data_IF_666699242628
#
_entry.id   IF_666699242628
#
_cell.length_a   1.000
_cell.length_b   1.000
_cell.length_c   1.000
_cell.angle_alpha   90.00
_cell.angle_beta   90.00
_cell.angle_gamma   90.00
#
_symmetry.space_group_name_H-M   'P 1'
#
loop_
_entity.id
_entity.type
_entity.pdbx_description
1 polymer ?
#
# COMPACT_ATOMS: atom_id res chain seq x y z
N UNK A 1 12.41 -3.29 -0.71
CA UNK A 1 12.01 -1.85 -0.45
C UNK A 1 10.28 -3.02 0.50
N UNK A 2 10.84 -2.48 2.05
CA UNK A 2 9.88 -2.98 2.81
C UNK A 2 8.42 -2.27 2.05
N UNK A 3 7.67 -3.33 2.38
CA UNK A 3 6.26 -2.90 2.13
C UNK A 3 5.40 -4.07 3.03
N UNK A 4 4.69 -3.49 3.53
CA UNK A 4 3.69 -4.32 4.48
C UNK A 4 2.17 -4.26 3.69
N UNK A 5 1.60 -5.12 4.88
CA UNK A 5 -0.21 -5.08 4.00
C UNK A 5 -0.43 -3.94 4.82
N UNK A 6 -1.60 -3.13 4.07
CA UNK A 6 -2.11 -1.83 4.79
C UNK A 6 -1.45 -0.50 3.78
N UNK A 7 -0.25 -0.48 3.41
CA UNK A 7 0.68 0.28 2.56
C UNK A 7 -0.06 0.98 1.26
N UNK A 8 -0.04 1.96 1.46
CA UNK A 8 -0.74 2.64 -0.30
C UNK A 8 0.62 2.70 -1.50
N UNK A 9 0.70 2.05 -2.26
CA UNK A 9 1.73 2.19 -3.12
C UNK A 9 1.15 3.29 -4.24
N UNK A 10 2.23 4.24 -4.69
CA UNK A 10 1.29 5.10 -5.77
C UNK A 10 2.53 4.39 -6.77
N UNK A 11 1.55 4.10 -7.89
CA UNK A 11 2.14 4.14 -9.28
C UNK A 11 2.76 4.98 -10.25
N UNK A 12 3.60 4.44 -11.15
CA UNK A 12 4.15 5.40 -12.18
C UNK A 12 3.05 6.00 -13.04
N UNK A 13 2.24 5.18 -13.65
CA UNK A 13 1.59 4.65 -14.62
C UNK A 13 0.35 4.82 -13.54
N UNK A 14 -0.82 5.43 -14.66
CA UNK A 14 -2.52 5.21 -14.01
C UNK A 14 -3.16 4.19 -14.15
N UNK A 15 -4.48 3.64 -13.32
CA UNK A 15 -4.96 2.63 -13.79
C UNK A 15 -5.97 2.98 -14.80
N UNK A 16 -6.44 2.16 -15.70
CA UNK A 16 -7.63 2.29 -16.57
C UNK A 16 -8.68 2.95 -15.74
N UNK A 17 -8.69 3.16 -14.69
CA UNK A 17 -9.73 4.22 -14.08
C UNK A 17 -9.06 5.37 -13.62
N UNK A 18 -8.44 5.72 -14.11
CA UNK A 18 -7.82 7.27 -13.46
C UNK A 18 -6.73 7.41 -12.34
N UNK A 19 -7.22 5.87 -11.23
CA UNK A 19 -6.58 6.31 -10.00
C UNK A 19 -4.81 5.19 -10.32
N UNK A 20 -4.24 6.35 -9.08
CA UNK A 20 -2.63 5.30 -9.20
C UNK A 20 -2.28 5.61 -7.72
N UNK A 21 -3.32 5.43 -7.09
CA UNK A 21 -3.18 4.60 -5.57
C UNK A 21 -3.80 3.25 -5.59
N UNK A 22 -2.80 2.85 -5.17
CA UNK A 22 -2.74 0.71 -4.52
C UNK A 22 -2.75 0.15 -3.69
N UNK A 23 -3.69 0.00 -2.58
CA UNK A 23 -3.32 -0.72 -1.44
C UNK A 23 -3.11 -2.01 -1.44
N UNK A 24 -1.56 -2.13 -0.48
CA UNK A 24 -1.53 -3.56 -0.37
C UNK A 24 -2.47 -4.32 0.56
N UNK A 25 -2.67 -5.48 0.29
CA UNK A 25 -3.99 -6.38 0.79
C UNK A 25 -2.64 -7.57 1.40
N UNK A 26 -2.19 -8.20 0.42
CA UNK A 26 -1.00 -9.30 0.48
C UNK A 26 0.48 -8.59 0.71
N UNK A 27 1.48 -8.88 1.32
CA UNK A 27 2.48 -8.47 0.74
C UNK A 27 3.35 -9.95 0.85
N UNK A 28 4.43 -10.46 0.18
CA UNK A 28 4.81 -11.83 -0.40
C UNK A 28 5.69 -12.15 -1.32
N UNK A 29 6.03 -13.01 -2.00
CA UNK A 29 6.27 -12.97 -3.38
C UNK A 29 5.63 -12.13 -4.62
N UNK A 30 4.14 -12.63 -4.55
CA UNK A 30 3.31 -11.59 -5.16
C UNK A 30 2.81 -10.44 -4.38
N UNK A 31 2.69 -9.14 -4.52
CA UNK A 31 1.72 -8.39 -3.99
C UNK A 31 0.19 -8.14 -4.63
N UNK A 32 -0.79 -8.54 -3.42
CA UNK A 32 -2.25 -8.44 -3.90
C UNK A 32 -2.23 -7.05 -3.49
N UNK A 33 -2.96 -6.04 -4.82
CA UNK A 33 -2.87 -4.68 -4.59
C UNK A 33 -4.73 -4.58 -4.80
N UNK A 34 -5.05 -3.45 -4.41
CA UNK A 34 -6.98 -2.81 -4.72
C UNK A 34 -6.53 -1.62 -5.41
N UNK A 35 -6.95 -1.30 -6.04
CA UNK A 35 -7.07 0.01 -6.42
C UNK A 35 -7.97 0.93 -5.82
N UNK A 36 -7.90 1.89 -4.93
CA UNK A 36 -8.61 3.00 -4.51
C UNK A 36 -9.51 3.65 -5.33
N UNK A 37 -9.38 3.53 -6.47
CA UNK A 37 -10.56 4.47 -7.31
C UNK A 37 -11.39 3.30 -7.76
N UNK A 38 -11.01 2.61 -8.01
CA UNK A 38 -12.48 1.19 -9.04
C UNK A 38 -12.52 -0.05 -7.89
N UNK A 39 -11.80 -0.29 -7.02
CA UNK A 39 -11.96 -1.34 -5.91
C UNK A 39 -11.45 -2.39 -6.12
N UNK A 40 -11.11 -2.65 -7.83
CA UNK A 40 -10.56 -3.87 -8.55
C UNK A 40 -9.34 -4.53 -7.76
N UNK A 41 -9.25 -5.48 -7.51
CA UNK A 41 -8.32 -6.38 -6.76
C UNK A 41 -7.25 -7.31 -8.20
N UNK A 42 -5.89 -7.39 -7.80
CA UNK A 42 -4.96 -7.90 -9.14
C UNK A 42 -3.98 -8.25 -8.17
N UNK A 43 -3.01 -9.00 -8.72
CA UNK A 43 -1.81 -9.50 -8.57
C UNK A 43 -0.95 -9.35 -9.31
N UNK A 44 0.58 -8.85 -8.83
CA UNK A 44 1.24 -8.80 -9.54
C UNK A 44 2.68 -9.16 -9.34
N UNK A 45 3.33 -9.67 -9.59
CA UNK A 45 4.56 -10.09 -9.04
C UNK A 45 5.33 -9.17 -8.50
N UNK A 46 6.38 -8.76 -7.56
CA UNK A 46 7.39 -8.16 -7.02
C UNK A 46 8.39 -7.31 -7.81
N UNK A 47 8.88 -7.95 -8.71
CA UNK A 47 9.97 -7.47 -9.62
C UNK A 47 9.09 -6.27 -10.49
N UNK A 48 8.13 -7.06 -10.90
CA UNK A 48 7.24 -5.55 -12.02
C UNK A 48 6.39 -4.75 -10.89
N UNK A 49 6.01 -4.52 -9.61
CA UNK A 49 5.39 -4.00 -8.93
C UNK A 49 6.85 -2.58 -8.47
N UNK A 50 7.69 -3.21 -8.16
CA UNK A 50 8.84 -2.50 -7.77
C UNK A 50 9.75 -1.26 -8.78
N UNK A 51 9.54 -2.17 -10.39
CA UNK A 51 9.48 -1.21 -11.49
C UNK A 51 8.27 0.14 -11.27
N UNK A 52 7.47 -0.34 -11.69
CA UNK A 52 6.17 0.48 -11.23
C UNK A 52 5.85 1.56 -10.43
N UNK A 53 5.91 0.96 -9.47
CA UNK A 53 5.83 1.99 -7.94
C UNK A 53 7.20 3.36 -8.29
N UNK A 54 6.25 4.27 -7.72
CA UNK A 54 6.80 5.60 -7.65
C UNK A 54 6.81 6.17 -6.59
N UNK A 55 5.96 5.63 -5.92
CA UNK A 55 6.38 6.18 -4.38
C UNK A 55 5.72 4.85 -2.81
N UNK A 56 5.84 4.71 -2.05
CA UNK A 56 5.49 4.19 -1.25
C UNK A 56 5.06 4.55 0.12
N UNK A 57 3.21 5.15 0.46
CA UNK A 57 3.18 5.56 1.51
C UNK A 57 2.31 4.66 2.58
N UNK A 58 3.13 4.63 3.63
CA UNK A 58 2.82 4.03 5.13
C UNK A 58 2.23 4.97 6.08
N UNK A 59 0.75 4.28 5.43
CA UNK A 59 -0.46 5.25 6.21
C UNK A 59 0.09 4.81 7.86
N UNK A 60 0.22 3.83 8.38
CA UNK A 60 -0.23 3.26 9.64
C UNK A 60 0.86 3.21 10.22
N UNK A 61 2.00 3.75 10.47
CA UNK A 61 3.23 3.78 11.68
C UNK A 61 2.72 5.39 12.50
N UNK A 62 1.55 5.78 12.38
CA UNK A 62 1.42 6.80 13.79
C UNK A 62 0.63 7.22 14.13
N UNK A 63 -0.50 6.02 14.38
CA UNK A 63 -1.84 5.87 15.34
C UNK A 63 -1.36 5.05 16.66
N UNK A 64 -0.80 4.02 16.57
CA UNK A 64 -0.29 3.60 17.67
C UNK A 64 0.91 4.43 19.28
N UNK A 65 1.13 5.41 18.31
CA UNK A 65 2.02 6.13 20.18
C UNK A 65 0.84 6.99 20.77
N UNK A 66 -0.02 7.16 20.30
CA UNK A 66 -1.25 8.20 20.59
C UNK A 66 -1.95 7.46 22.15
N UNK A 67 -2.23 6.32 21.74
CA UNK A 67 -2.71 5.61 22.83
C UNK A 67 -1.52 5.10 24.03
N UNK A 68 -0.66 4.66 24.22
CA UNK A 68 -0.17 4.42 25.29
C UNK A 68 0.73 5.76 26.35
N UNK A 69 0.44 6.38 25.94
CA UNK A 69 1.20 7.94 26.72
C UNK A 69 -0.23 7.95 27.89
N UNK A 70 -0.92 8.00 27.30
CA UNK A 70 -2.42 8.12 28.35
C UNK A 70 -2.42 7.10 29.22
N UNK A 71 -2.32 5.76 29.44
CA UNK A 71 -2.84 4.98 30.20
C UNK A 71 -1.88 4.37 31.38
N UNK A 72 -0.87 5.58 31.33
CA UNK A 72 0.03 5.03 32.51
C UNK A 72 0.29 6.68 34.10
N UNK A 73 -1.30 6.72 34.54
CA UNK A 73 -1.76 7.00 35.52
C UNK A 73 -2.07 5.56 36.66
#
# INVERSE_FOLDING_TARGET
MDICRGDVLVMKKNHPCGCNRMRVLRSGMDFKLRCEGCGREFMIPRSKAEKNVKSVDTAERETIKVIKDDMNV
#
